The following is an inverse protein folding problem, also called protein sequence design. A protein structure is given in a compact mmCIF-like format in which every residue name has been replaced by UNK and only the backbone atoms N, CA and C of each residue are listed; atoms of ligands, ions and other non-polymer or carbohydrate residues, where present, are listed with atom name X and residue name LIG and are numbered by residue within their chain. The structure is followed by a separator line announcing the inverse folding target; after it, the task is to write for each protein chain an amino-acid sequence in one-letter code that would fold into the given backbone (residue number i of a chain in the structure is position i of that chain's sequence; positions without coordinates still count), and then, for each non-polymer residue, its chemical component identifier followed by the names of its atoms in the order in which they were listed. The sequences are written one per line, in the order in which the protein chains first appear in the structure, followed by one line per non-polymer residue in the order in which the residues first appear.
data_IF_775388015153
#
_entry.id   IF_775388015153
#
_cell.length_a   1.000
_cell.length_b   1.000
_cell.length_c   1.000
_cell.angle_alpha   90.00
_cell.angle_beta   90.00
_cell.angle_gamma   90.00
#
_symmetry.space_group_name_H-M   'P 1'
#
loop_
_entity.id
_entity.type
_entity.pdbx_description
1 polymer ?
#
# COMPACT_ATOMS: atom_id res chain seq x y z
N UNK A 1 -1.40 -7.78 16.39
CA UNK A 1 -2.49 -7.21 15.53
C UNK A 1 -1.80 -6.39 13.99
N UNK A 2 -2.35 -6.37 13.25
CA UNK A 2 -1.63 -5.75 12.45
C UNK A 2 -2.77 -4.41 11.43
N UNK A 3 -2.17 -3.20 11.88
CA UNK A 3 -3.20 -2.10 11.59
C UNK A 3 -3.19 -1.98 10.16
N UNK A 4 -4.38 -1.84 9.55
CA UNK A 4 -3.89 -0.62 7.77
C UNK A 4 -4.93 -0.37 7.58
N UNK A 5 -4.27 0.27 6.89
CA UNK A 5 -4.63 1.69 6.35
C UNK A 5 -4.85 1.59 4.82
N UNK A 6 -6.17 1.59 4.55
CA UNK A 6 -6.71 1.83 2.76
C UNK A 6 -6.67 2.79 2.36
N UNK A 7 -6.11 2.87 1.17
CA UNK A 7 -6.39 4.14 0.30
C UNK A 7 -6.65 4.12 -1.13
N UNK A 8 -7.85 4.60 -1.05
CA UNK A 8 -8.25 4.04 -2.95
C UNK A 8 -9.06 5.62 -3.36
N UNK A 9 -9.11 6.40 -4.05
CA UNK A 9 -10.34 6.88 -4.39
C UNK A 9 -11.70 6.62 -4.57
N UNK A 10 -11.40 5.09 -5.28
CA UNK A 10 -12.43 4.27 -5.33
C UNK A 10 -13.20 4.04 -4.18
N UNK A 11 -14.49 4.24 -3.80
CA UNK A 11 -15.08 3.43 -2.87
C UNK A 11 -15.12 1.87 -2.71
N UNK A 12 -15.50 1.24 -3.85
CA UNK A 12 -16.01 0.09 -3.88
C UNK A 12 -14.44 -0.59 -3.85
N UNK A 13 -13.39 -0.42 -4.30
CA UNK A 13 -12.01 -0.83 -4.81
C UNK A 13 -11.33 -1.20 -2.30
N UNK A 14 -11.88 0.23 -1.93
CA UNK A 14 -11.55 -0.04 -0.34
C UNK A 14 -12.59 -0.98 0.08
N UNK A 15 -14.16 -1.08 -0.56
CA UNK A 15 -15.17 -1.87 0.69
C UNK A 15 -14.39 -3.29 0.15
N UNK A 16 -14.05 -4.08 -1.30
CA UNK A 16 -13.83 -5.08 -1.61
C UNK A 16 -12.43 -5.52 -0.92
N UNK A 17 -11.31 -4.50 -0.91
CA UNK A 17 -9.85 -4.93 -0.41
C UNK A 17 -10.58 -4.81 1.52
N UNK A 18 -11.67 -3.90 2.12
CA UNK A 18 -11.45 -4.72 3.87
C UNK A 18 -12.46 -5.36 4.18
N UNK A 19 -13.67 -6.16 3.10
CA UNK A 19 -14.32 -7.82 3.16
C UNK A 19 -12.86 -8.64 2.65
N UNK A 20 -11.62 -8.61 2.44
CA UNK A 20 -10.95 -9.69 1.88
C UNK A 20 -10.24 -9.36 3.88
N UNK A 21 -9.56 -8.47 4.26
CA UNK A 21 -8.98 -8.25 5.61
C UNK A 21 -9.94 -8.53 6.57
N UNK A 22 -11.00 -8.55 6.95
CA UNK A 22 -12.18 -7.87 7.73
C UNK A 22 -11.78 -9.92 8.64
N UNK A 23 -12.09 -10.86 7.28
CA UNK A 23 -11.73 -12.17 8.03
C UNK A 23 -10.55 -13.20 8.00
N UNK A 24 -9.62 -11.83 8.25
CA UNK A 24 -8.25 -12.61 8.54
C UNK A 24 -7.78 -12.35 10.28
N UNK A 25 -7.62 -13.08 10.66
CA UNK A 25 -6.98 -13.19 12.16
C UNK A 25 -5.39 -12.27 12.17
N UNK A 26 -5.02 -11.92 13.12
CA UNK A 26 -3.91 -10.62 12.91
C UNK A 26 -3.97 -9.42 12.25
N UNK A 27 -5.00 -9.52 11.33
CA UNK A 27 -4.82 -8.03 10.50
C UNK A 27 -6.61 -7.51 10.32
N UNK A 28 -6.21 -5.84 10.80
CA UNK A 28 -7.30 -5.06 11.20
C UNK A 28 -7.29 -3.64 9.94
N UNK A 29 -8.31 -3.52 9.38
CA UNK A 29 -8.40 -2.23 9.01
C UNK A 29 -9.02 -0.99 10.24
N UNK A 30 -7.90 -0.07 10.06
CA UNK A 30 -7.57 0.62 10.85
C UNK A 30 -8.46 2.39 10.67
N UNK A 31 -8.42 2.22 9.21
CA UNK A 31 -9.43 3.59 8.71
C UNK A 31 -8.85 3.49 7.26
N UNK A 32 -9.07 4.52 6.59
CA UNK A 32 -9.67 4.58 5.08
C UNK A 32 -9.85 6.10 4.77
N UNK A 33 -8.77 6.09 3.70
CA UNK A 33 -8.32 7.81 2.97
C UNK A 33 -8.80 7.23 1.49
N UNK A 34 -9.10 8.70 0.81
CA UNK A 34 -9.55 8.56 -0.39
C UNK A 34 -8.50 9.12 -0.76
N UNK A 35 -7.50 10.19 -0.82
CA UNK A 35 -6.65 10.77 -1.80
C UNK A 35 -4.75 10.87 -0.91
N UNK A 36 -4.20 10.80 -1.65
CA UNK A 36 -2.47 10.95 -0.45
C UNK A 36 -2.59 12.02 -0.21
N UNK A 37 -3.31 13.27 0.21
CA UNK A 37 -3.58 14.28 1.45
C UNK A 37 -3.85 13.72 3.17
N UNK A 38 -5.38 13.00 2.36
CA UNK A 38 -5.88 12.35 3.52
C UNK A 38 -4.91 11.34 4.20
N UNK A 39 -4.77 10.76 3.11
CA UNK A 39 -3.92 9.52 3.90
C UNK A 39 -2.42 9.41 4.97
N UNK A 40 -1.29 10.60 4.49
CA UNK A 40 -0.35 11.51 5.20
C UNK A 40 -0.77 12.06 6.54
N UNK A 41 -2.00 12.96 6.20
CA UNK A 41 -2.60 13.62 7.83
C UNK A 41 -3.36 12.75 8.37
N UNK A 42 -3.65 11.29 8.20
CA UNK A 42 -4.42 10.20 9.24
C UNK A 42 -3.00 9.37 9.28
N UNK A 43 -1.83 9.07 8.81
CA UNK A 43 -0.73 8.47 9.41
C UNK A 43 -0.24 9.33 9.89
N UNK A 44 0.08 10.78 10.23
CA UNK A 44 0.51 11.82 11.27
C UNK A 44 -0.34 11.64 12.55
N UNK A 45 -1.37 11.11 12.27
CA UNK A 45 -1.91 11.77 13.51
C UNK A 45 -2.67 10.02 14.13
N UNK A 46 -2.70 9.02 13.42
CA UNK A 46 -2.85 7.88 14.12
C UNK A 46 -1.44 6.99 13.80
N UNK A 47 -1.49 5.75 14.42
CA UNK A 47 -0.90 4.24 14.05
C UNK A 47 -1.24 3.79 13.36
N UNK A 48 -0.35 3.62 12.00
CA UNK A 48 -0.40 2.37 10.94
C UNK A 48 0.79 1.53 10.37
N UNK A 49 0.09 0.09 11.07
CA UNK A 49 2.21 -0.56 10.76
C UNK A 49 1.99 -0.96 9.19
N UNK A 50 0.95 -1.12 8.33
CA UNK A 50 1.31 -0.86 6.57
C UNK A 50 -0.12 -0.29 6.11
N UNK A 51 0.14 0.62 4.76
CA UNK A 51 -0.81 1.41 4.38
C UNK A 51 -0.89 0.68 2.77
N UNK A 52 -2.15 0.63 2.10
CA UNK A 52 -2.19 -0.16 1.07
C UNK A 52 -2.18 1.22 0.24
N UNK A 53 -1.43 1.69 -0.09
CA UNK A 53 -1.58 3.08 -1.32
C UNK A 53 -2.07 2.79 -2.52
N UNK A 54 -3.21 3.15 -2.91
CA UNK A 54 -3.32 3.20 -4.54
C UNK A 54 -1.93 4.45 -5.58
N UNK A 55 -1.48 3.92 -6.48
CA UNK A 55 -0.26 4.74 -6.93
C UNK A 55 -1.63 5.82 -7.55
N UNK A 56 -2.52 5.80 -8.46
CA UNK A 56 -3.15 6.69 -9.51
C UNK A 56 -4.98 7.06 -8.80
N UNK A 57 -4.37 8.47 -8.07
CA UNK A 57 -5.04 9.29 -7.40
C UNK A 57 -5.26 10.75 -7.69
N UNK A 58 -6.00 11.68 -7.77
CA UNK A 58 -5.82 12.55 -7.58
C UNK A 58 -5.36 13.41 -6.70
N UNK A 59 -5.19 14.95 -7.03
CA UNK A 59 -4.25 15.61 -5.93
C UNK A 59 -2.54 15.18 -5.98
N UNK A 60 -1.84 14.92 -4.78
CA UNK A 60 -0.54 14.64 -4.91
C UNK A 60 -0.06 13.39 -5.10
N UNK A 61 -1.12 12.53 -5.43
CA UNK A 61 -0.96 10.77 -5.58
C UNK A 61 -0.37 9.55 -4.93
N UNK A 62 -0.28 8.66 -5.12
CA UNK A 62 0.30 7.34 -4.05
C UNK A 62 2.15 8.10 -3.81
N UNK A 63 2.47 8.02 -5.19
CA UNK A 63 4.14 8.43 -5.28
C UNK A 63 4.47 9.30 -3.78
N UNK A 64 3.87 10.65 -3.98
CA UNK A 64 3.97 11.79 -3.17
C UNK A 64 3.60 11.38 -2.53
N UNK A 65 2.39 10.68 -1.92
CA UNK A 65 2.34 10.54 -0.51
C UNK A 65 3.24 9.40 0.24
N UNK A 66 3.99 8.59 -0.45
CA UNK A 66 4.54 7.29 -0.12
C UNK A 66 5.72 8.07 0.33
N UNK A 67 6.16 8.70 -0.48
CA UNK A 67 7.18 9.98 0.16
C UNK A 67 7.30 10.21 1.17
N UNK A 68 6.19 11.31 1.49
CA UNK A 68 5.83 11.61 2.71
C UNK A 68 5.83 11.19 4.05
N UNK A 69 5.11 10.10 3.47
CA UNK A 69 4.75 9.05 4.89
C UNK A 69 6.03 8.53 5.14
N UNK A 70 7.46 8.08 4.56
CA UNK A 70 8.53 7.01 4.58
C UNK A 70 9.24 8.75 5.26
N UNK A 71 9.68 9.83 4.83
CA UNK A 71 10.51 10.97 6.24
C UNK A 71 9.26 11.19 6.90
N UNK A 72 8.18 11.10 7.10
CA UNK A 72 7.74 11.91 8.32
C UNK A 72 7.39 11.32 8.99
N UNK A 73 7.04 9.38 9.06
CA UNK A 73 6.27 8.59 9.97
C UNK A 73 7.09 7.37 10.01
N UNK A 74 7.80 7.47 11.09
CA UNK A 74 8.77 6.25 11.37
C UNK A 74 7.85 4.62 11.75
N UNK A 75 7.75 3.52 11.40
CA UNK A 75 7.68 2.38 11.52
C UNK A 75 6.16 1.68 10.96
N UNK A 76 5.56 2.90 9.85
CA UNK A 76 4.78 2.77 9.21
C UNK A 76 4.77 2.26 7.31
N UNK A 77 5.33 1.31 7.11
CA UNK A 77 4.97 0.37 5.69
C UNK A 77 4.36 0.93 4.54
N UNK A 78 4.40 0.99 3.72
CA UNK A 78 3.58 1.41 2.23
C UNK A 78 3.80 0.02 1.00
N UNK A 79 2.55 -0.28 1.13
CA UNK A 79 2.88 -1.12 -0.05
C UNK A 79 1.74 -0.38 -1.35
N UNK A 80 2.31 -0.50 -2.34
CA UNK A 80 1.43 0.25 -3.29
C UNK A 80 0.61 -0.33 -4.29
N UNK A 81 -0.02 -0.06 -4.70
CA UNK A 81 -1.15 -0.33 -5.75
C UNK A 81 -1.19 -0.40 -7.24
N UNK A 82 -1.02 -0.63 -8.33
CA UNK A 82 -0.94 -0.47 -9.53
C UNK A 82 -1.96 -1.32 -10.18
N UNK A 83 -2.58 -0.67 -11.16
CA UNK A 83 -3.42 -1.22 -12.61
C UNK A 83 -2.65 -1.48 -13.47
N UNK A 84 -1.66 -1.50 -13.91
CA UNK A 84 -0.71 -1.69 -14.64
C UNK A 84 1.10 -1.86 -14.12
N UNK A 85 1.88 -3.28 -14.72
CA UNK A 85 2.46 -3.55 -14.25
C UNK A 85 3.79 -2.69 -14.97
N UNK A 86 3.92 -1.47 -15.90
CA UNK A 86 4.41 -0.94 -16.80
C UNK A 86 4.61 0.39 -16.28
N UNK A 87 3.63 1.00 -15.77
CA UNK A 87 3.96 2.28 -14.82
C UNK A 87 3.10 2.72 -13.66
N UNK A 88 4.01 3.44 -12.92
CA UNK A 88 5.30 3.86 -12.87
C UNK A 88 6.54 2.60 -12.70
N UNK A 89 7.67 2.80 -13.13
CA UNK A 89 8.31 2.07 -12.78
C UNK A 89 8.77 1.51 -11.64
N UNK A 90 8.75 0.17 -11.19
CA UNK A 90 8.98 -0.79 -9.79
C UNK A 90 10.43 0.57 -9.28
N UNK A 91 11.53 0.38 -9.70
CA UNK A 91 12.41 1.21 -9.33
C UNK A 91 11.96 2.75 -8.61
N UNK A 92 11.17 3.32 -9.29
CA UNK A 92 10.71 4.84 -8.73
C UNK A 92 9.57 4.57 -7.19
N UNK A 93 9.35 3.37 -7.18
CA UNK A 93 8.06 3.52 -5.99
C UNK A 93 8.82 2.98 -5.33
N UNK A 94 9.92 1.94 -5.71
CA UNK A 94 10.99 1.48 -4.23
C UNK A 94 11.65 2.43 -3.76
N UNK A 95 12.17 3.20 -4.93
CA UNK A 95 13.01 4.25 -4.09
C UNK A 95 12.72 5.60 -3.51
N UNK A 96 10.98 5.49 -3.68
CA UNK A 96 10.10 6.68 -2.58
C UNK A 96 10.07 6.10 -1.39
N UNK A 97 10.40 4.76 -1.34
CA UNK A 97 10.33 4.71 0.46
C UNK A 97 9.23 3.54 0.46
N UNK A 98 8.50 2.96 -0.81
CA UNK A 98 7.60 1.68 -0.66
C UNK A 98 8.49 0.32 -0.36
N UNK A 99 7.90 -0.22 0.68
CA UNK A 99 8.72 -1.68 0.82
C UNK A 99 7.60 -2.70 -0.08
N UNK A 100 6.68 -2.45 0.03
CA UNK A 100 5.60 -3.41 -1.26
C UNK A 100 5.15 -3.23 -2.57
N UNK A 101 5.33 -3.80 -3.54
CA UNK A 101 4.12 -3.53 -4.48
C UNK A 101 3.71 -4.88 -5.14
N UNK A 102 2.49 -4.18 -5.71
CA UNK A 102 1.00 -5.26 -5.83
C UNK A 102 0.11 -5.02 -7.24
N UNK A 103 0.08 -5.86 -8.20
CA UNK A 103 -0.87 -5.23 -8.80
C UNK A 103 -2.20 -4.90 -8.50
N UNK A 104 -3.16 -4.75 -8.34
CA UNK A 104 -4.20 -4.00 -8.15
C UNK A 104 -5.52 -5.64 -8.34
N UNK A 105 -4.72 -6.44 -9.22
CA UNK A 105 -5.37 -7.60 -9.75
C UNK A 105 -4.93 -9.08 -9.04
N UNK A 106 -4.20 -8.89 -7.93
CA UNK A 106 -3.41 -9.78 -7.09
C UNK A 106 -4.72 -10.50 -6.03
N UNK A 107 -4.25 -11.48 -6.33
CA UNK A 107 -5.29 -12.80 -5.55
C UNK A 107 -5.44 -11.85 -3.90
N UNK A 108 -6.54 -12.47 -3.63
CA UNK A 108 -6.79 -11.99 -2.01
C UNK A 108 -5.68 -12.95 -0.86
N UNK A 109 -5.49 -13.85 -1.61
CA UNK A 109 -4.14 -14.57 -0.54
C UNK A 109 -3.01 -13.52 -0.26
N UNK A 110 -2.80 -13.40 -2.06
CA UNK A 110 -1.17 -12.30 -2.12
C UNK A 110 -1.39 -11.05 -1.42
N UNK A 111 -2.67 -10.46 -1.37
CA UNK A 111 -2.63 -9.38 -0.81
C UNK A 111 -2.16 -9.59 0.88
N UNK A 112 -2.84 -10.45 1.43
CA UNK A 112 -2.63 -10.88 2.83
C UNK A 112 -1.40 -11.35 2.67
N UNK A 113 -0.87 -11.85 2.33
CA UNK A 113 0.76 -12.35 2.26
C UNK A 113 2.13 -10.76 2.63
N UNK A 114 1.65 -10.24 1.31
CA UNK A 114 2.29 -9.19 1.04
C UNK A 114 2.03 -8.08 2.73
N UNK A 115 1.03 -8.43 3.02
CA UNK A 115 0.64 -7.28 4.52
C UNK A 115 1.52 -7.77 5.45
N UNK A 116 1.99 -9.16 5.51
CA UNK A 116 2.34 -9.94 6.45
C UNK A 116 4.18 -9.83 6.23
N UNK A 117 4.12 -9.99 5.33
CA UNK A 117 5.42 -9.76 4.78
C UNK A 117 6.02 -8.39 5.23
N UNK A 118 5.72 -7.35 4.67
CA UNK A 118 5.87 -5.74 5.06
C UNK A 118 5.76 -5.94 6.23
N UNK A 119 4.80 -6.29 7.25
CA UNK A 119 4.58 -5.85 8.56
C UNK A 119 6.25 -6.23 9.77
N UNK A 120 6.70 -7.56 9.06
CA UNK A 120 7.51 -8.14 9.57
C UNK A 120 8.67 -7.70 9.60
N UNK A 121 9.25 -6.57 8.72
CA UNK A 121 10.03 -5.75 8.04
C UNK A 121 10.73 -5.78 6.73
N UNK A 122 10.25 -6.76 6.00
CA UNK A 122 10.71 -7.46 4.85
C UNK A 122 10.44 -6.63 3.85
N UNK A 123 11.20 -7.02 2.44
CA UNK A 123 10.54 -6.14 1.21
C UNK A 123 9.31 -7.28 0.38
N UNK A 124 8.59 -6.82 0.01
CA UNK A 124 7.29 -7.53 -0.45
C UNK A 124 7.41 -7.04 -2.26
N UNK A 125 7.73 -7.65 -3.51
CA UNK A 125 7.53 -7.15 -4.87
C UNK A 125 6.75 -8.63 -5.13
N UNK A 126 5.13 -8.31 -6.00
CA UNK A 126 4.91 -8.92 -6.81
C UNK A 126 5.91 -10.01 -8.17
N UNK A 127 5.64 -11.29 -8.19
CA UNK A 127 6.39 -11.77 -9.52
C UNK A 127 6.65 -11.01 -10.74
N UNK A 128 5.39 -10.61 -11.12
CA UNK A 128 5.68 -10.26 -12.53
C UNK A 128 5.78 -8.69 -12.08
N UNK A 129 6.37 -7.94 -11.34
CA UNK A 129 6.54 -6.87 -11.14
C UNK A 129 8.02 -7.00 -10.84
N UNK A 130 8.68 -8.13 -10.38
CA UNK A 130 9.97 -8.25 -9.78
C UNK A 130 10.55 -8.50 -10.83
N UNK A 131 10.02 -9.49 -12.01
CA UNK A 131 10.60 -9.46 -13.50
C UNK A 131 10.75 -8.65 -14.19
N UNK A 132 9.90 -7.31 -14.11
CA UNK A 132 10.20 -6.24 -15.17
C UNK A 132 11.43 -5.07 -14.14
N UNK A 133 11.70 -5.27 -12.67
CA UNK A 133 13.01 -5.12 -12.39
C UNK A 133 14.70 -5.38 -12.60
N UNK A 134 14.57 -6.57 -12.89
CA UNK A 134 15.08 -7.81 -13.50
C UNK A 134 15.94 -7.17 -15.04
N UNK A 135 15.19 -6.13 -16.06
CA UNK A 135 16.19 -5.81 -16.64
C UNK A 135 16.43 -4.78 -16.41
#
# INVERSE_FOLDING_TARGET
MINVLLVDDHELVRAGIRRILEDIKGIKVAGEACCGEDAVKWCRANSADVVLMDMNMPGIGGLEATRKIARSVAGTKVIMLTVHTENPLPAKVMQAGAAGYLSKGAAPQEVVNAIRCVASGQRYIASDIAQQMAW
#
